data_IF_964308932123
#
_entry.id   IF_964308932123
#
_cell.length_a   1.000
_cell.length_b   1.000
_cell.length_c   1.000
_cell.angle_alpha   90.00
_cell.angle_beta   90.00
_cell.angle_gamma   90.00
#
_symmetry.space_group_name_H-M   'P 1'
#
loop_
_entity.id
_entity.type
_entity.pdbx_description
1 polymer ?
#
# COMPACT_ATOMS: atom_id res chain seq x y z
N UNK A 1 -19.60 0.51 -38.08
CA UNK A 1 -21.09 1.24 -38.51
C UNK A 1 -21.93 0.86 -37.23
N UNK A 2 -22.33 1.79 -36.45
CA UNK A 2 -22.97 1.31 -35.30
C UNK A 2 -24.04 2.14 -35.50
N UNK A 3 -25.15 2.12 -35.51
CA UNK A 3 -26.23 2.77 -36.00
C UNK A 3 -26.56 3.67 -33.95
N UNK A 4 -26.67 4.81 -34.61
CA UNK A 4 -27.33 5.83 -33.23
C UNK A 4 -28.75 5.53 -33.25
N UNK A 5 -29.35 5.42 -32.43
CA UNK A 5 -31.02 5.24 -32.16
C UNK A 5 -31.53 6.46 -31.67
N UNK A 6 -32.25 7.59 -31.95
CA UNK A 6 -32.30 8.39 -31.63
C UNK A 6 -33.77 9.25 -30.55
N UNK A 7 -33.97 8.65 -29.66
CA UNK A 7 -35.09 8.26 -29.08
C UNK A 7 -34.61 8.20 -27.51
N UNK A 8 -34.45 9.05 -26.67
CA UNK A 8 -34.39 9.18 -24.97
C UNK A 8 -34.20 10.24 -24.82
N UNK A 9 -34.92 11.53 -24.95
CA UNK A 9 -34.81 12.65 -24.45
C UNK A 9 -36.12 12.67 -23.32
N UNK A 10 -35.23 12.99 -22.22
CA UNK A 10 -35.62 13.84 -21.14
C UNK A 10 -35.28 13.04 -19.39
N UNK A 11 -34.73 14.28 -19.05
CA UNK A 11 -34.64 14.34 -17.52
C UNK A 11 -33.23 12.84 -16.66
N UNK A 12 -32.13 13.07 -16.89
CA UNK A 12 -31.02 12.83 -15.88
C UNK A 12 -30.67 13.94 -15.51
N UNK A 13 -30.61 14.46 -14.30
CA UNK A 13 -30.18 15.20 -13.37
C UNK A 13 -28.83 15.88 -13.61
N UNK A 14 -28.35 16.65 -13.78
CA UNK A 14 -27.12 17.17 -13.71
C UNK A 14 -25.56 16.96 -12.91
N UNK A 15 -25.86 15.23 -12.81
CA UNK A 15 -24.82 15.01 -11.71
C UNK A 15 -23.51 14.29 -12.94
N UNK A 16 -23.16 15.55 -13.21
CA UNK A 16 -21.84 15.70 -13.92
C UNK A 16 -20.84 16.61 -12.87
N UNK A 17 -20.80 16.83 -11.12
CA UNK A 17 -19.91 16.92 -10.81
C UNK A 17 -18.95 15.43 -10.44
N UNK A 18 -18.23 15.72 -11.36
CA UNK A 18 -17.13 14.84 -11.38
C UNK A 18 -16.50 14.57 -9.50
N UNK A 19 -16.22 13.60 -9.83
CA UNK A 19 -15.86 13.09 -8.41
C UNK A 19 -14.82 13.06 -8.04
N UNK A 20 -13.88 14.40 -7.77
CA UNK A 20 -12.14 14.30 -7.66
C UNK A 20 -13.19 14.44 -6.54
N UNK A 21 -11.86 14.04 -5.49
CA UNK A 21 -11.45 14.27 -3.71
C UNK A 21 -12.22 13.64 -2.82
N UNK A 22 -13.94 13.23 -3.25
CA UNK A 22 -14.59 12.41 -1.86
C UNK A 22 -14.46 11.27 -2.03
N UNK A 23 -12.80 10.63 -2.36
CA UNK A 23 -12.84 9.17 -1.38
C UNK A 23 -11.59 8.92 -0.59
N UNK A 24 -11.46 10.35 0.00
CA UNK A 24 -10.92 10.78 1.42
C UNK A 24 -11.65 10.86 2.22
N UNK A 25 -13.23 10.41 1.96
CA UNK A 25 -13.79 10.68 3.34
C UNK A 25 -14.52 9.46 3.94
N UNK A 26 -14.72 9.03 5.49
CA UNK A 26 -14.91 7.49 6.00
C UNK A 26 -16.41 7.17 4.97
N UNK A 27 -15.61 5.68 4.43
CA UNK A 27 -16.71 4.82 3.75
C UNK A 27 -16.41 2.93 4.02
N UNK A 28 -16.83 2.38 3.82
CA UNK A 28 -16.88 1.07 4.25
C UNK A 28 -16.18 0.67 2.81
N UNK A 29 -15.24 1.06 2.88
CA UNK A 29 -14.29 0.44 1.37
C UNK A 29 -14.17 -1.11 1.45
N UNK A 30 -13.81 -1.59 1.87
CA UNK A 30 -14.17 -3.36 2.25
C UNK A 30 -15.18 -3.69 1.64
N UNK A 31 -16.39 -3.25 1.68
CA UNK A 31 -17.59 -3.72 1.00
C UNK A 31 -17.48 -3.46 -0.03
N UNK A 32 -17.12 -2.37 -0.85
CA UNK A 32 -17.01 -1.80 -1.66
C UNK A 32 -15.79 -2.53 -2.73
N UNK A 33 -14.57 -3.21 -1.96
CA UNK A 33 -13.52 -3.88 -2.87
C UNK A 33 -14.14 -5.31 -2.79
N UNK A 34 -15.07 -5.80 -2.15
CA UNK A 34 -15.80 -7.33 -2.43
C UNK A 34 -16.39 -7.12 -3.25
N UNK A 35 -17.49 -6.57 -3.25
CA UNK A 35 -18.83 -6.42 -3.93
C UNK A 35 -17.77 -6.04 -5.90
N UNK A 36 -17.24 -5.22 -5.47
CA UNK A 36 -16.56 -4.82 -6.98
C UNK A 36 -15.79 -6.67 -7.70
N UNK A 37 -15.14 -7.04 -7.18
CA UNK A 37 -14.34 -7.89 -7.36
C UNK A 37 -15.19 -9.47 -7.78
N UNK A 38 -16.28 -9.51 -6.80
CA UNK A 38 -17.42 -10.03 -7.43
C UNK A 38 -17.89 -9.80 -8.97
N UNK A 39 -18.46 -8.76 -9.00
CA UNK A 39 -18.91 -7.93 -10.44
C UNK A 39 -17.71 -8.51 -11.53
N UNK A 40 -16.61 -8.18 -11.80
CA UNK A 40 -15.63 -8.78 -12.11
C UNK A 40 -15.63 -9.99 -12.53
N UNK A 41 -15.68 -11.11 -11.82
CA UNK A 41 -15.65 -12.95 -11.50
C UNK A 41 -17.00 -12.79 -12.67
N UNK A 42 -18.04 -12.08 -12.55
CA UNK A 42 -19.76 -12.34 -13.52
C UNK A 42 -19.39 -11.93 -14.40
N UNK A 43 -18.33 -11.01 -14.87
CA UNK A 43 -18.19 -9.99 -16.27
C UNK A 43 -19.18 -8.89 -16.58
N UNK A 44 -20.21 -8.91 -15.66
CA UNK A 44 -21.02 -7.45 -15.46
C UNK A 44 -20.67 -6.15 -14.97
N UNK A 45 -19.18 -5.76 -15.07
CA UNK A 45 -18.79 -4.56 -14.50
C UNK A 45 -18.87 -3.92 -15.93
N UNK A 46 -20.25 -2.66 -15.54
CA UNK A 46 -20.27 -1.79 -16.54
C UNK A 46 -19.49 -0.55 -15.84
N UNK A 47 -18.21 0.16 -15.88
CA UNK A 47 -17.09 0.65 -15.27
C UNK A 47 -17.73 2.40 -14.89
N UNK A 48 -18.79 2.77 -15.43
CA UNK A 48 -19.29 4.05 -14.93
C UNK A 48 -20.36 3.82 -13.52
N UNK A 49 -21.28 3.22 -14.08
CA UNK A 49 -22.76 3.14 -13.34
C UNK A 49 -22.67 2.41 -12.18
N UNK A 50 -21.75 1.16 -12.23
CA UNK A 50 -21.80 0.43 -11.11
C UNK A 50 -20.74 0.99 -10.07
N UNK A 51 -19.64 1.68 -10.47
CA UNK A 51 -18.68 1.64 -9.54
C UNK A 51 -19.13 2.98 -8.66
N UNK A 52 -19.87 3.89 -9.73
CA UNK A 52 -20.58 4.90 -8.74
C UNK A 52 -21.52 4.71 -7.75
N UNK A 53 -22.51 3.31 -7.83
CA UNK A 53 -23.46 2.86 -6.82
C UNK A 53 -22.70 2.28 -5.71
N UNK A 54 -21.88 1.03 -6.35
CA UNK A 54 -20.82 0.79 -5.19
C UNK A 54 -20.32 1.40 -4.15
N UNK A 55 -19.58 3.01 -4.83
CA UNK A 55 -19.50 4.01 -4.12
C UNK A 55 -20.31 4.33 -3.15
N UNK A 56 -21.29 4.71 -3.98
CA UNK A 56 -23.14 5.19 -2.53
C UNK A 56 -22.78 4.00 -2.10
N UNK A 57 -23.15 2.98 -2.20
CA UNK A 57 -23.13 2.24 -1.27
C UNK A 57 -22.43 2.20 0.27
N UNK A 58 -21.43 2.35 0.02
CA UNK A 58 -20.25 2.10 0.75
C UNK A 58 -20.41 3.25 1.60
N UNK A 59 -20.71 4.07 0.86
CA UNK A 59 -20.97 5.43 1.67
C UNK A 59 -22.54 5.27 2.81
N UNK A 60 -23.23 4.97 2.11
CA UNK A 60 -24.62 5.08 3.03
C UNK A 60 -24.39 3.93 4.12
N UNK A 61 -23.70 3.14 3.90
CA UNK A 61 -23.63 2.12 5.20
C UNK A 61 -22.66 2.63 6.21
N UNK A 62 -21.73 3.76 6.06
CA UNK A 62 -21.45 4.34 7.05
C UNK A 62 -21.62 5.70 7.61
N UNK A 63 -22.84 6.11 6.93
CA UNK A 63 -24.06 6.97 7.57
C UNK A 63 -25.43 6.20 8.67
N UNK A 64 -25.19 5.00 9.10
CA UNK A 64 -25.82 4.50 10.04
C UNK A 64 -25.69 4.82 11.53
N UNK A 65 -24.44 5.81 11.60
CA UNK A 65 -23.73 6.02 13.21
C UNK A 65 -24.83 7.73 13.33
N UNK A 66 -25.44 7.76 14.58
CA UNK A 66 -26.73 8.68 14.77
C UNK A 66 -25.56 10.09 14.93
N UNK A 67 -26.17 10.94 14.92
CA UNK A 67 -26.24 12.16 15.12
C UNK A 67 -25.23 12.81 15.88
N UNK A 68 -24.18 12.97 16.22
CA UNK A 68 -23.58 14.11 17.05
C UNK A 68 -22.14 13.64 17.08
N UNK A 69 -21.37 15.01 16.75
CA UNK A 69 -20.73 16.05 16.72
C UNK A 69 -20.15 17.31 15.65
N UNK A 70 -20.46 18.56 16.11
CA UNK A 70 -19.78 19.69 15.73
C UNK A 70 -18.22 19.53 16.20
N UNK A 71 -17.80 19.61 14.96
CA UNK A 71 -16.57 20.78 15.28
C UNK A 71 -16.07 21.27 13.91
N UNK A 72 -15.73 22.68 14.17
CA UNK A 72 -15.52 23.70 13.13
C UNK A 72 -14.33 23.50 11.81
N UNK A 73 -13.84 23.61 10.63
CA UNK A 73 -12.92 23.57 9.83
C UNK A 73 -12.31 25.29 9.64
N UNK A 74 -11.31 25.83 10.41
CA UNK A 74 -10.10 26.28 9.51
C UNK A 74 -9.15 25.88 9.15
N UNK A 75 -8.42 26.05 7.92
CA UNK A 75 -8.10 27.11 7.00
C UNK A 75 -6.77 27.49 6.64
N UNK A 76 -6.65 26.84 5.79
CA UNK A 76 -5.51 27.27 4.44
C UNK A 76 -4.22 27.03 5.52
N UNK A 77 -3.15 26.04 4.64
CA UNK A 77 -1.82 26.10 4.64
C UNK A 77 -1.09 25.60 3.03
N UNK A 78 -0.17 26.97 2.72
CA UNK A 78 0.17 26.78 1.57
C UNK A 78 1.58 25.61 1.48
N UNK A 79 1.21 25.19 0.04
CA UNK A 79 1.92 23.88 -0.11
C UNK A 79 3.89 24.01 0.13
N UNK A 80 4.24 23.32 1.21
CA UNK A 80 5.38 22.75 1.33
C UNK A 80 6.37 22.05 0.69
N UNK A 81 7.02 22.58 -0.28
CA UNK A 81 8.28 21.89 -0.95
C UNK A 81 8.85 20.66 -0.55
N UNK A 82 9.03 19.60 -0.92
CA UNK A 82 9.18 18.18 -0.43
C UNK A 82 10.18 18.16 0.64
N UNK A 83 10.30 17.69 1.57
CA UNK A 83 11.45 17.47 2.53
C UNK A 83 11.45 15.97 2.47
N UNK A 84 12.94 15.88 1.77
CA UNK A 84 13.24 14.33 2.08
C UNK A 84 13.27 13.16 3.54
N UNK A 85 12.86 12.02 3.17
CA UNK A 85 12.78 11.23 4.09
C UNK A 85 13.56 11.74 5.90
N UNK A 86 12.85 12.66 6.52
CA UNK A 86 12.90 12.39 8.40
C UNK A 86 12.64 11.11 8.51
N UNK A 87 14.12 10.38 8.63
CA UNK A 87 13.98 8.79 9.14
C UNK A 87 13.17 9.12 10.41
N UNK A 88 12.21 8.74 10.64
CA UNK A 88 11.07 8.93 11.61
C UNK A 88 11.67 7.94 13.06
N UNK A 89 12.27 8.84 14.36
CA UNK A 89 12.83 7.91 15.12
C UNK A 89 12.25 6.61 15.86
N UNK A 90 13.00 5.65 14.97
CA UNK A 90 12.67 4.61 15.16
C UNK A 90 12.65 4.25 16.91
N UNK A 91 11.58 3.70 17.39
CA UNK A 91 11.67 3.08 18.80
C UNK A 91 12.15 1.69 18.85
N UNK A 92 13.06 1.24 19.52
CA UNK A 92 13.77 -0.31 19.85
C UNK A 92 12.21 -1.23 19.56
N UNK A 93 12.65 -2.25 18.87
CA UNK A 93 11.71 -3.75 18.96
C UNK A 93 11.05 -4.08 20.48
N UNK A 94 12.02 -3.85 21.37
CA UNK A 94 11.89 -4.11 23.01
C UNK A 94 10.67 -3.29 23.20
N UNK A 95 10.92 -1.97 22.69
CA UNK A 95 9.84 -1.17 23.38
C UNK A 95 7.76 -1.26 23.87
N UNK A 96 8.14 -2.24 22.76
CA UNK A 96 6.13 -2.60 22.67
C UNK A 96 6.21 -4.39 21.83
N UNK A 97 6.73 -5.00 22.99
CA UNK A 97 6.91 -6.39 22.56
C UNK A 97 5.72 -7.21 21.62
N UNK A 98 4.54 -6.91 22.06
CA UNK A 98 3.02 -7.45 21.75
C UNK A 98 2.79 -7.46 20.40
N UNK A 99 3.12 -5.40 19.87
CA UNK A 99 2.71 -5.46 18.56
C UNK A 99 3.95 -6.19 17.78
N UNK A 100 4.85 -6.22 18.43
CA UNK A 100 6.16 -7.15 16.97
C UNK A 100 5.49 -8.77 16.87
N UNK A 101 5.17 -9.07 18.18
CA UNK A 101 4.68 -10.66 18.42
C UNK A 101 3.58 -10.68 17.29
N UNK A 102 2.22 -9.85 17.55
CA UNK A 102 1.27 -9.74 16.31
C UNK A 102 1.77 -9.91 14.91
N UNK A 103 2.91 -8.48 14.71
CA UNK A 103 2.74 -8.69 13.32
C UNK A 103 3.91 -9.81 12.58
N UNK A 104 4.73 -10.21 13.65
CA UNK A 104 5.35 -11.22 13.19
C UNK A 104 3.98 -12.40 12.71
N UNK A 105 3.55 -12.83 13.90
CA UNK A 105 2.40 -13.72 13.71
C UNK A 105 1.77 -13.21 11.91
N UNK A 106 1.26 -12.27 12.08
CA UNK A 106 0.39 -12.32 10.85
C UNK A 106 1.05 -12.17 9.55
N UNK A 107 2.44 -11.97 9.36
CA UNK A 107 2.84 -12.64 8.28
C UNK A 107 3.32 -13.84 8.21
N UNK A 108 3.67 -14.28 9.30
CA UNK A 108 4.06 -15.97 9.48
C UNK A 108 2.35 -16.84 8.71
N UNK A 109 1.22 -16.21 9.20
CA UNK A 109 0.05 -16.51 8.93
C UNK A 109 -0.18 -16.38 7.33
N UNK A 110 0.46 -15.20 6.59
CA UNK A 110 0.16 -14.56 5.59
C UNK A 110 1.31 -15.60 4.46
N UNK A 111 2.28 -16.44 5.16
CA UNK A 111 3.21 -17.56 4.43
C UNK A 111 4.18 -17.00 4.02
N UNK A 112 4.99 -15.54 4.84
CA UNK A 112 5.82 -14.69 4.36
C UNK A 112 6.84 -14.85 5.21
N UNK A 113 6.78 -14.59 6.44
CA UNK A 113 7.71 -15.07 7.35
C UNK A 113 8.02 -16.74 7.34
N UNK A 114 9.07 -17.54 7.56
CA UNK A 114 9.20 -18.41 7.87
C UNK A 114 9.94 -18.57 9.36
N UNK A 115 9.23 -19.30 10.36
CA UNK A 115 9.78 -19.51 11.61
C UNK A 115 8.95 -19.93 12.66
N UNK A 116 9.21 -19.42 13.74
CA UNK A 116 10.26 -19.46 14.71
C UNK A 116 11.27 -20.57 14.51
N UNK A 117 12.19 -20.44 14.56
CA UNK A 117 13.65 -21.63 15.11
C UNK A 117 14.37 -21.34 15.85
N UNK A 118 14.81 -22.58 16.20
CA UNK A 118 15.65 -22.30 17.72
C UNK A 118 16.55 -22.07 17.56
N UNK A 119 17.52 -22.85 15.99
CA UNK A 119 18.93 -22.14 16.02
C UNK A 119 18.71 -21.71 14.05
N UNK A 120 19.39 -20.69 13.59
CA UNK A 120 19.77 -20.11 12.57
C UNK A 120 19.52 -21.63 11.59
N UNK A 121 18.50 -21.32 10.66
CA UNK A 121 18.55 -22.43 9.57
C UNK A 121 19.43 -22.51 8.96
N UNK A 122 19.80 -21.25 8.14
CA UNK A 122 21.17 -21.58 7.17
C UNK A 122 22.58 -20.73 8.30
N UNK A 123 23.64 -21.58 8.03
CA UNK A 123 24.71 -21.15 8.28
C UNK A 123 24.98 -19.89 8.43
N UNK A 124 25.55 -19.40 7.39
CA UNK A 124 25.58 -17.66 7.40
C UNK A 124 24.63 -16.87 7.20
N UNK A 125 23.88 -17.14 7.82
CA UNK A 125 22.16 -16.41 7.95
C UNK A 125 22.95 -14.96 8.41
N UNK A 126 22.53 -13.92 7.66
CA UNK A 126 22.81 -12.59 7.90
C UNK A 126 21.27 -11.98 8.95
N UNK A 127 21.83 -11.46 10.22
CA UNK A 127 20.34 -10.86 11.01
C UNK A 127 20.10 -9.70 11.28
N UNK A 128 18.83 -8.95 10.43
CA UNK A 128 18.89 -7.39 10.71
C UNK A 128 18.54 -7.18 11.86
N UNK A 129 18.18 -6.32 12.46
CA UNK A 129 17.76 -5.86 13.84
C UNK A 129 16.44 -5.03 13.18
N UNK A 130 15.11 -5.59 14.19
CA UNK A 130 13.55 -4.60 14.14
C UNK A 130 13.77 -4.04 14.51
N UNK A 131 12.96 -2.57 13.97
CA UNK A 131 12.81 -1.23 14.69
C UNK A 131 10.84 -1.53 14.49
N UNK A 132 10.61 -0.24 15.34
CA UNK A 132 9.19 0.08 14.95
C UNK A 132 9.32 1.60 15.01
N UNK A 133 8.60 2.02 14.11
CA UNK A 133 8.09 3.33 14.28
C UNK A 133 6.37 3.88 13.77
N UNK A 134 6.43 4.78 14.86
CA UNK A 134 4.47 5.17 14.49
C UNK A 134 4.39 6.03 12.97
N UNK A 135 3.09 5.30 12.97
CA UNK A 135 2.58 5.90 11.71
C UNK A 135 1.89 7.15 12.45
N UNK A 136 1.17 8.10 11.46
CA UNK A 136 0.58 9.24 11.43
C UNK A 136 -0.66 9.19 12.07
N UNK A 137 -1.36 7.63 11.94
CA UNK A 137 -2.81 7.50 12.89
C UNK A 137 -1.88 6.76 13.93
N UNK A 138 -2.40 7.63 15.58
CA UNK A 138 -2.12 6.90 16.80
C UNK A 138 -2.00 5.76 17.39
N UNK A 139 -1.36 4.95 17.63
CA UNK A 139 -1.39 3.62 18.05
C UNK A 139 -0.76 2.93 16.94
N UNK A 140 -0.74 3.31 15.56
CA UNK A 140 -0.38 2.20 14.47
C UNK A 140 1.21 2.27 14.48
N UNK A 141 1.86 1.38 13.95
CA UNK A 141 3.12 1.00 14.15
C UNK A 141 3.24 0.21 12.45
N UNK A 142 4.80 0.66 11.78
CA UNK A 142 5.67 0.13 10.77
C UNK A 142 6.19 -0.87 11.55
N UNK A 143 6.75 -2.23 11.15
CA UNK A 143 7.72 -2.99 11.51
C UNK A 143 9.24 -2.63 10.06
N UNK A 144 9.99 -2.13 10.69
CA UNK A 144 11.31 -1.93 9.84
C UNK A 144 12.40 -2.79 10.47
N UNK A 145 13.13 -2.75 8.71
CA UNK A 145 14.14 -3.67 9.55
C UNK A 145 15.49 -2.80 8.97
N UNK A 146 16.41 -3.18 9.66
CA UNK A 146 17.92 -2.08 9.36
C UNK A 146 18.35 -2.78 8.53
N UNK A 147 18.51 -3.01 7.22
CA UNK A 147 19.01 -2.88 6.07
C UNK A 147 20.33 -2.50 5.67
N UNK A 148 20.07 -1.44 6.27
CA UNK A 148 21.64 -0.42 5.89
C UNK A 148 22.22 -0.16 7.12
N UNK A 149 22.56 -1.12 8.27
CA UNK A 149 23.17 -0.77 9.18
C UNK A 149 23.69 -2.28 10.01
N UNK A 150 24.92 -2.62 9.60
CA UNK A 150 26.07 -1.31 10.30
C UNK A 150 26.35 -0.75 8.79
N UNK A 151 26.93 0.64 8.79
CA UNK A 151 27.05 0.96 7.35
C UNK A 151 28.58 0.27 7.33
N UNK A 152 28.52 -0.03 5.90
CA UNK A 152 29.96 -0.24 5.18
C UNK A 152 30.00 -1.97 4.96
N UNK A 153 28.63 -2.61 5.70
CA UNK A 153 28.95 -3.92 6.03
C UNK A 153 27.73 -4.62 5.82
N UNK A 154 26.39 -3.74 5.57
CA UNK A 154 25.05 -4.03 5.55
C UNK A 154 24.32 -4.52 4.25
N UNK A 155 23.42 -5.45 4.39
CA UNK A 155 23.06 -5.82 3.16
C UNK A 155 23.04 -4.45 1.56
N UNK A 156 22.50 -3.64 2.27
CA UNK A 156 22.19 -2.72 1.02
C UNK A 156 23.78 -2.60 0.26
N UNK A 157 24.68 -2.63 1.06
CA UNK A 157 25.91 -2.11 0.71
C UNK A 157 26.50 -2.84 -0.21
N UNK A 158 26.22 -4.48 0.22
CA UNK A 158 26.37 -5.56 -0.51
C UNK A 158 25.44 -5.14 -2.32
N UNK A 159 25.11 -4.36 -2.63
CA UNK A 159 24.26 -4.48 -3.29
C UNK A 159 25.09 -3.94 -4.98
N UNK A 160 25.57 -4.39 -5.81
CA UNK A 160 26.43 -3.42 -6.54
C UNK A 160 25.68 -2.34 -7.34
N UNK A 161 25.80 -1.01 -7.24
CA UNK A 161 25.11 0.33 -7.91
C UNK A 161 25.31 -0.04 -9.65
N UNK A 162 26.00 -0.74 -10.21
CA UNK A 162 25.20 -0.79 -11.62
C UNK A 162 24.20 -1.66 -11.84
N UNK A 163 23.87 -2.40 -10.36
CA UNK A 163 22.10 -3.58 -10.82
C UNK A 163 21.35 -2.57 -10.54
N UNK A 164 21.15 -1.53 -9.83
CA UNK A 164 20.55 -0.51 -9.04
C UNK A 164 19.79 0.30 -10.06
N UNK A 165 19.28 0.01 -11.12
CA UNK A 165 18.45 1.02 -12.25
C UNK A 165 17.17 0.98 -12.17
N UNK A 166 16.35 2.13 -11.71
CA UNK A 166 14.68 1.53 -11.88
C UNK A 166 14.68 2.83 -13.13
N UNK A 167 13.55 2.67 -14.13
CA UNK A 167 13.17 3.29 -14.66
C UNK A 167 11.57 3.35 -14.64
N UNK A 168 11.50 4.83 -14.06
CA UNK A 168 9.96 5.36 -14.02
C UNK A 168 9.13 5.36 -14.98
N UNK A 169 7.79 5.39 -15.11
CA UNK A 169 7.24 5.64 -15.84
C UNK A 169 7.07 7.44 -15.20
N UNK A 170 7.06 8.27 -16.88
CA UNK A 170 6.60 9.50 -16.64
C UNK A 170 6.01 10.41 -16.87
N UNK A 171 5.51 11.50 -16.32
CA UNK A 171 4.61 12.59 -16.29
C UNK A 171 4.03 12.29 -18.02
N UNK A 172 4.90 12.33 -18.77
CA UNK A 172 4.48 12.72 -20.14
C UNK A 172 4.00 11.02 -20.98
N UNK A 173 4.51 10.11 -20.39
CA UNK A 173 3.50 8.48 -20.23
C UNK A 173 2.54 8.41 -19.96
N UNK A 174 2.31 9.22 -19.19
CA UNK A 174 0.48 9.17 -18.76
C UNK A 174 -0.14 10.20 -19.40
N UNK A 175 0.06 11.35 -19.44
CA UNK A 175 -0.16 12.43 -20.92
C UNK A 175 -0.57 11.50 -22.12
N UNK A 176 -0.02 10.46 -22.63
CA UNK A 176 0.10 10.35 -23.59
C UNK A 176 -1.04 9.16 -23.93
N UNK A 177 -0.77 8.04 -22.78
CA UNK A 177 -2.36 7.59 -22.44
C UNK A 177 -3.31 7.98 -22.73
N UNK A 178 -3.81 9.01 -21.83
CA UNK A 178 -4.93 10.27 -21.78
C UNK A 178 -5.18 10.46 -22.57
N UNK A 179 -4.55 10.75 -23.98
CA UNK A 179 -4.20 11.43 -25.36
C UNK A 179 -5.35 10.28 -26.14
N UNK A 180 -4.58 9.04 -25.93
CA UNK A 180 -4.67 8.02 -26.66
C UNK A 180 -6.19 7.28 -26.18
N UNK A 181 -6.57 7.55 -25.17
CA UNK A 181 -8.00 7.49 -24.65
C UNK A 181 -9.62 8.21 -25.07
N UNK A 182 -8.91 9.42 -25.27
CA UNK A 182 -9.88 10.93 -25.74
C UNK A 182 -10.45 11.05 -25.35
N UNK A 183 -11.17 11.95 -25.88
CA UNK A 183 -12.74 13.42 -25.08
C UNK A 183 -13.63 12.14 -24.51
N UNK A 184 -14.25 12.20 -23.64
CA UNK A 184 -14.92 11.81 -22.44
C UNK A 184 -14.63 9.96 -21.96
N UNK A 185 -13.50 10.21 -21.81
CA UNK A 185 -12.45 8.93 -21.08
C UNK A 185 -12.80 9.16 -19.49
N UNK A 186 -12.76 7.83 -19.19
CA UNK A 186 -12.44 7.73 -17.59
C UNK A 186 -11.36 7.46 -17.20
N UNK A 187 -10.70 8.08 -15.81
CA UNK A 187 -9.87 7.56 -15.61
C UNK A 187 -10.14 7.04 -14.04
N UNK A 188 -9.64 5.68 -13.63
CA UNK A 188 -9.35 5.08 -12.29
C UNK A 188 -7.88 5.01 -12.08
N UNK A 189 -7.60 5.53 -10.93
CA UNK A 189 -6.51 5.29 -9.85
C UNK A 189 -6.85 4.00 -8.38
N UNK A 190 -6.32 2.87 -9.12
CA UNK A 190 -6.07 1.91 -7.76
C UNK A 190 -4.19 1.56 -7.10
N UNK A 191 -4.31 1.74 -5.86
CA UNK A 191 -3.01 1.64 -5.32
C UNK A 191 -3.31 0.54 -4.85
N UNK A 192 -1.72 -0.19 -4.98
CA UNK A 192 -1.33 -1.76 -4.44
C UNK A 192 -1.32 -1.77 -3.20
N UNK A 193 -1.66 -2.19 -2.14
CA UNK A 193 -1.49 -2.29 -1.05
C UNK A 193 0.11 -3.04 -0.63
N UNK A 194 0.73 -2.88 0.17
CA UNK A 194 2.06 -3.62 0.94
C UNK A 194 2.86 -4.29 -0.68
N UNK A 195 2.92 -3.41 -1.91
CA UNK A 195 3.30 -3.77 -3.22
C UNK A 195 4.34 -4.59 -3.09
N UNK A 196 5.48 -4.57 -1.96
CA UNK A 196 6.76 -5.26 -2.00
C UNK A 196 7.02 -6.33 -1.31
N UNK A 197 5.37 -6.91 -0.62
CA UNK A 197 5.08 -8.63 -0.15
C UNK A 197 4.95 -9.30 -1.42
N UNK A 198 4.44 -8.62 -2.47
CA UNK A 198 3.84 -9.08 -3.59
C UNK A 198 5.78 -10.17 -4.71
N UNK A 199 6.33 -9.00 -4.00
CA UNK A 199 7.71 -10.12 -5.01
C UNK A 199 8.29 -11.06 -4.13
N UNK A 200 8.45 -12.23 -4.57
CA UNK A 200 9.15 -13.27 -3.69
C UNK A 200 10.84 -13.02 -3.71
N UNK A 201 11.18 -13.57 -2.95
CA UNK A 201 12.50 -13.50 -2.50
C UNK A 201 13.30 -14.61 -3.11
N UNK A 202 14.26 -14.81 -3.85
CA UNK A 202 15.09 -16.23 -4.35
C UNK A 202 15.06 -16.98 -3.58
N UNK A 203 14.99 -17.95 -3.36
CA UNK A 203 15.63 -19.09 -2.14
C UNK A 203 16.90 -18.88 -1.70
N UNK A 204 17.52 -19.12 -2.96
CA UNK A 204 19.16 -18.75 -2.52
C UNK A 204 19.23 -17.50 -2.03
N UNK A 205 18.83 -16.91 -1.95
CA UNK A 205 18.85 -15.10 -0.66
C UNK A 205 18.38 -14.92 0.42
N UNK A 206 17.52 -15.97 1.01
CA UNK A 206 16.98 -16.18 2.12
C UNK A 206 17.63 -16.22 3.27
N UNK A 207 19.12 -16.63 3.08
CA UNK A 207 19.88 -16.29 4.31
C UNK A 207 20.30 -15.26 4.53
N UNK A 208 20.25 -13.72 3.45
CA UNK A 208 20.27 -12.65 3.62
C UNK A 208 18.91 -12.14 4.23
N UNK A 209 18.00 -12.51 4.32
CA UNK A 209 16.38 -11.60 5.12
C UNK A 209 16.63 -12.50 5.97
N UNK A 210 17.12 -12.84 7.12
CA UNK A 210 17.52 -13.21 8.39
C UNK A 210 16.53 -12.13 9.47
N UNK A 211 16.01 -12.93 10.76
CA UNK A 211 16.15 -11.38 12.24
C UNK A 211 15.47 -12.56 12.88
N UNK A 212 16.17 -11.79 14.33
CA UNK A 212 16.02 -12.62 15.50
C UNK A 212 14.93 -11.87 16.22
N UNK A 213 13.57 -12.48 16.83
CA UNK A 213 13.15 -11.79 17.71
C UNK A 213 12.92 -13.35 18.79
N UNK A 214 12.77 -12.54 20.10
CA UNK A 214 12.68 -13.45 21.52
C UNK A 214 13.59 -14.54 22.01
N UNK A 215 14.90 -14.32 21.23
CA UNK A 215 15.60 -15.73 21.17
C UNK A 215 15.16 -16.81 19.85
N UNK A 216 14.46 -16.55 19.23
CA UNK A 216 14.24 -17.23 17.88
C UNK A 216 14.37 -16.40 16.66
N UNK A 217 14.64 -17.72 16.10
CA UNK A 217 15.30 -17.19 14.68
C UNK A 217 14.18 -17.53 13.35
N UNK A 218 13.84 -16.29 12.26
CA UNK A 218 12.86 -15.99 11.40
C UNK A 218 13.62 -16.01 10.01
N UNK A 219 13.18 -15.95 8.75
CA UNK A 219 13.52 -15.48 7.67
C UNK A 219 12.53 -15.03 6.87
N UNK A 220 12.51 -13.91 6.08
CA UNK A 220 11.50 -13.10 5.13
C UNK A 220 11.77 -13.90 3.64
N UNK A 221 10.37 -14.25 3.22
CA UNK A 221 10.50 -14.76 1.86
C UNK A 221 10.22 -13.93 0.44
N UNK A 222 9.80 -12.49 1.38
CA UNK A 222 9.39 -11.32 0.39
C UNK A 222 10.09 -10.35 0.37
N UNK A 223 10.49 -9.44 -0.45
CA UNK A 223 11.08 -7.78 -0.64
C UNK A 223 10.62 -7.61 0.46
N UNK A 224 10.68 -6.82 1.52
CA UNK A 224 10.83 -5.82 2.31
C UNK A 224 11.24 -4.41 2.38
N UNK A 225 10.21 -3.78 2.90
CA UNK A 225 10.63 -1.81 2.13
C UNK A 225 12.10 -1.91 3.43
N UNK A 226 12.71 -0.99 2.13
CA UNK A 226 14.31 -0.73 2.44
C UNK A 226 15.20 -1.50 2.60
N UNK A 227 14.74 -2.59 1.39
CA UNK A 227 15.92 -3.16 0.22
C UNK A 227 15.86 -1.79 -0.70
N UNK A 228 17.35 -2.22 -0.76
CA UNK A 228 17.90 -0.87 -1.46
C UNK A 228 17.71 -1.47 -3.28
N UNK A 229 17.17 -0.17 -4.02
CA UNK A 229 17.05 -0.46 -5.59
C UNK A 229 17.98 0.13 -6.03
N UNK A 230 18.78 1.59 -5.25
CA UNK A 230 19.58 2.53 -4.86
C UNK A 230 19.24 3.45 -5.39
N UNK A 231 19.10 4.40 -4.55
CA UNK A 231 18.48 5.70 -4.63
C UNK A 231 19.44 6.79 -4.81
#
# INVERSE_FOLDING_TARGET
>A
MCTKNPELGSVIPHHMEIIPEKSRVEGNWQYYDIEFRKLLERGEAQWGCTHLELYLRAKLQVNVKSENDNTNKSGNTRWSIGVCFSFHKCLGSKTKPDIVRRKILNEISANRFVGPFDSKPFTEMQLSHLGLAEKKLPGTYRMIYHLSFPEGSSINDSIPQEKCSVQYASIQDAIELIKIVGRKGFCAKTDISSAFRIINIKESQYDLFGFMWDGKYYYDKNLQMGCSPNF
#
